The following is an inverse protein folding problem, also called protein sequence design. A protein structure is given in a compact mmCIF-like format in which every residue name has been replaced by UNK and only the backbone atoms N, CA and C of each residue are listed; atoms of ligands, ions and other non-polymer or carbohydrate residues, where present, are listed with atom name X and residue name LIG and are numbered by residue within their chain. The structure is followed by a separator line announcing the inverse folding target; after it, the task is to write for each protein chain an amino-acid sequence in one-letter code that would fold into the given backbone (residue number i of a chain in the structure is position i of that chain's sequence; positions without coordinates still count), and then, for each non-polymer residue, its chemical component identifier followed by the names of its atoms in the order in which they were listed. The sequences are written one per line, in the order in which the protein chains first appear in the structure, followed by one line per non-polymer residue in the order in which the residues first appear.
data_IF_302944073197
#
_entry.id   IF_302944073197
#
_cell.length_a   1.000
_cell.length_b   1.000
_cell.length_c   1.000
_cell.angle_alpha   90.00
_cell.angle_beta   90.00
_cell.angle_gamma   90.00
#
_symmetry.space_group_name_H-M   'P 1'
#
loop_
_entity.id
_entity.type
_entity.pdbx_description
1 polymer ?
#
# COMPACT_ATOMS: atom_id res chain seq x y z
N UNK A 1 17.45 -33.42 -22.76
CA UNK A 1 16.05 -33.76 -23.36
C UNK A 1 15.81 -33.45 -24.87
N UNK A 2 16.09 -32.47 -25.37
CA UNK A 2 15.79 -32.06 -26.62
C UNK A 2 16.81 -33.09 -27.57
N UNK A 3 17.97 -33.39 -27.25
CA UNK A 3 19.52 -34.50 -27.54
C UNK A 3 18.94 -35.77 -27.56
N UNK A 4 17.97 -35.96 -26.98
CA UNK A 4 17.43 -37.55 -26.82
C UNK A 4 15.97 -37.81 -27.31
N UNK A 5 15.68 -36.93 -28.34
CA UNK A 5 14.56 -37.16 -29.04
C UNK A 5 15.35 -38.23 -30.25
N UNK A 6 14.39 -39.15 -30.61
CA UNK A 6 14.76 -40.16 -31.60
C UNK A 6 14.29 -39.45 -32.95
N UNK A 7 13.19 -38.18 -33.32
CA UNK A 7 12.53 -37.88 -33.91
C UNK A 7 12.77 -36.17 -33.97
N UNK A 8 12.80 -35.27 -34.96
CA UNK A 8 12.62 -33.82 -34.80
C UNK A 8 11.10 -33.09 -34.25
N UNK A 9 10.09 -33.99 -34.72
CA UNK A 9 8.96 -33.99 -34.27
C UNK A 9 8.62 -33.82 -32.23
N UNK A 10 9.76 -35.44 -31.86
CA UNK A 10 9.45 -35.55 -30.50
C UNK A 10 10.20 -34.32 -30.15
N UNK A 11 11.19 -34.13 -30.70
CA UNK A 11 12.55 -32.40 -30.19
C UNK A 11 11.50 -31.34 -29.75
N UNK A 12 10.48 -30.94 -31.01
CA UNK A 12 9.89 -30.21 -31.14
C UNK A 12 9.04 -29.96 -29.79
N UNK A 13 8.21 -31.54 -29.70
CA UNK A 13 7.19 -31.61 -28.44
C UNK A 13 7.97 -31.41 -27.37
N UNK A 14 9.02 -32.43 -27.02
CA UNK A 14 9.86 -32.01 -25.68
C UNK A 14 10.25 -30.41 -25.56
N UNK A 15 10.89 -29.75 -26.39
CA UNK A 15 11.11 -28.11 -26.56
C UNK A 15 9.46 -27.17 -26.03
N UNK A 16 8.94 -27.94 -26.44
CA UNK A 16 7.28 -27.18 -25.90
C UNK A 16 6.86 -27.54 -24.30
N UNK A 17 7.25 -28.86 -24.19
CA UNK A 17 6.70 -29.44 -23.05
C UNK A 17 7.57 -28.82 -21.49
N UNK A 18 8.76 -28.42 -21.97
CA UNK A 18 10.19 -27.65 -21.46
C UNK A 18 9.15 -26.42 -20.76
N UNK A 19 8.97 -26.01 -22.41
CA UNK A 19 9.04 -23.92 -22.11
C UNK A 19 7.52 -24.01 -21.57
N UNK A 20 6.65 -25.10 -21.55
CA UNK A 20 5.89 -24.60 -20.81
C UNK A 20 5.89 -24.89 -19.19
N UNK A 21 6.52 -26.09 -19.00
CA UNK A 21 6.65 -26.44 -17.62
C UNK A 21 7.48 -25.18 -16.72
N UNK A 22 8.32 -24.84 -17.84
CA UNK A 22 8.67 -23.41 -17.27
C UNK A 22 8.53 -21.96 -17.08
N UNK A 23 7.07 -22.06 -18.01
CA UNK A 23 6.46 -20.71 -17.74
C UNK A 23 5.55 -20.88 -16.29
N UNK A 24 5.15 -22.20 -16.29
CA UNK A 24 4.39 -22.34 -15.23
C UNK A 24 5.43 -22.45 -13.46
N UNK A 25 6.30 -22.97 -13.73
CA UNK A 25 7.23 -22.75 -12.44
C UNK A 25 7.95 -21.34 -12.50
N UNK A 26 7.60 -20.28 -13.37
CA UNK A 26 8.23 -18.93 -13.09
C UNK A 26 6.85 -17.84 -12.87
N UNK A 27 5.44 -18.50 -12.83
CA UNK A 27 4.58 -17.80 -12.40
C UNK A 27 4.24 -18.71 -11.01
N UNK A 28 4.21 -19.71 -10.51
CA UNK A 28 4.01 -19.97 -9.02
C UNK A 28 5.42 -19.40 -8.14
N UNK A 29 6.87 -19.72 -8.76
CA UNK A 29 7.42 -19.30 -7.99
C UNK A 29 7.71 -17.73 -7.15
N UNK A 30 6.43 -16.92 -7.92
CA UNK A 30 6.53 -15.13 -7.52
C UNK A 30 5.52 -15.36 -6.30
N UNK A 31 5.83 -14.68 -4.89
CA UNK A 31 5.46 -14.83 -3.82
C UNK A 31 3.94 -13.70 -3.97
N UNK A 32 4.85 -12.38 -4.48
CA UNK A 32 3.23 -11.43 -4.80
C UNK A 32 2.39 -11.95 -5.69
N UNK A 33 1.11 -11.61 -4.92
CA UNK A 33 -0.72 -12.05 -5.56
C UNK A 33 -0.40 -10.97 -6.90
N UNK A 34 -0.21 -9.90 -7.60
CA UNK A 34 -0.90 -9.01 -8.10
C UNK A 34 0.34 -9.38 -9.66
N UNK A 35 2.05 -9.56 -9.08
CA UNK A 35 2.95 -9.95 -10.34
C UNK A 35 2.33 -11.08 -10.74
N UNK A 36 1.95 -12.60 -9.72
CA UNK A 36 1.50 -13.39 -10.43
C UNK A 36 0.73 -13.27 -11.26
N UNK A 37 -0.87 -12.46 -11.16
CA UNK A 37 -1.54 -12.55 -12.13
C UNK A 37 -1.09 -11.57 -13.46
N UNK A 38 -0.13 -10.73 -13.10
CA UNK A 38 0.35 -9.96 -14.91
C UNK A 38 1.08 -10.93 -15.13
N UNK A 39 1.98 -11.71 -14.71
CA UNK A 39 2.16 -12.78 -15.22
C UNK A 39 1.67 -14.05 -16.11
N UNK A 40 0.53 -14.21 -15.65
CA UNK A 40 -0.42 -15.30 -15.94
C UNK A 40 -1.08 -14.20 -17.33
N UNK A 41 -1.39 -12.88 -17.26
CA UNK A 41 -1.58 -12.50 -18.76
C UNK A 41 -0.65 -11.83 -19.47
N UNK A 42 0.51 -12.09 -19.33
CA UNK A 42 1.81 -12.65 -20.29
C UNK A 42 2.15 -13.93 -20.83
N UNK A 43 1.70 -14.62 -20.05
CA UNK A 43 1.73 -15.91 -20.17
C UNK A 43 0.76 -16.28 -21.10
N UNK A 44 -0.49 -15.72 -21.32
CA UNK A 44 -1.57 -16.11 -22.44
C UNK A 44 -1.22 -14.95 -23.16
N UNK A 45 -0.79 -13.52 -23.37
CA UNK A 45 -0.59 -13.53 -24.67
C UNK A 45 0.55 -13.74 -25.80
N UNK A 46 1.81 -14.55 -24.63
CA UNK A 46 3.04 -15.39 -25.29
C UNK A 46 2.58 -17.04 -25.26
N UNK A 47 0.88 -17.20 -25.40
CA UNK A 47 0.48 -18.59 -26.11
C UNK A 47 1.49 -18.56 -27.48
N UNK A 48 1.96 -19.75 -27.45
CA UNK A 48 2.88 -20.50 -28.28
C UNK A 48 4.39 -19.55 -29.14
N UNK A 49 4.29 -18.87 -27.82
CA UNK A 49 6.09 -18.55 -28.32
C UNK A 49 6.74 -19.33 -27.10
N UNK A 50 8.52 -19.41 -27.60
CA UNK A 50 8.59 -19.99 -26.34
C UNK A 50 9.26 -18.82 -24.69
N UNK A 51 9.53 -19.72 -23.61
CA UNK A 51 9.78 -19.39 -22.32
C UNK A 51 10.56 -17.93 -22.53
N UNK A 52 11.88 -17.64 -22.97
CA UNK A 52 12.52 -16.59 -22.99
C UNK A 52 11.47 -15.18 -23.57
N UNK A 53 10.54 -15.68 -24.14
CA UNK A 53 9.98 -13.79 -24.81
C UNK A 53 8.77 -13.79 -23.57
N UNK A 54 8.08 -14.69 -22.56
CA UNK A 54 7.28 -14.45 -21.76
C UNK A 54 8.39 -13.94 -20.21
N UNK A 55 9.63 -14.19 -20.34
CA UNK A 55 10.29 -13.72 -19.46
C UNK A 55 10.53 -11.98 -20.19
N UNK A 56 11.16 -12.12 -21.50
CA UNK A 56 11.90 -10.50 -21.85
C UNK A 56 10.34 -9.33 -21.50
N UNK A 57 9.18 -10.12 -21.50
CA UNK A 57 8.13 -8.98 -21.23
C UNK A 57 7.57 -9.03 -19.82
N UNK A 58 7.92 -9.75 -19.04
CA UNK A 58 8.10 -9.46 -17.85
C UNK A 58 9.23 -9.08 -16.80
N UNK A 59 10.15 -8.94 -18.17
CA UNK A 59 11.05 -8.04 -17.39
C UNK A 59 11.04 -6.34 -17.85
N UNK A 60 10.48 -5.97 -18.89
CA UNK A 60 10.57 -4.68 -19.37
C UNK A 60 9.03 -4.26 -18.61
N UNK A 61 7.86 -5.07 -17.84
CA UNK A 61 7.03 -4.81 -16.57
C UNK A 61 7.60 -4.32 -15.36
N UNK A 62 8.67 -4.76 -15.27
CA UNK A 62 9.29 -4.63 -14.50
C UNK A 62 10.19 -3.43 -14.26
N UNK A 63 10.73 -3.32 -15.69
CA UNK A 63 12.05 -2.12 -15.70
C UNK A 63 10.97 -0.95 -16.10
N UNK A 64 9.33 -1.07 -16.49
CA UNK A 64 8.28 0.31 -16.59
C UNK A 64 8.20 0.79 -15.35
N UNK A 65 8.38 0.17 -14.06
CA UNK A 65 8.23 0.96 -12.72
C UNK A 65 9.85 2.04 -12.04
N UNK A 66 10.18 1.71 -12.79
CA UNK A 66 12.49 2.35 -12.94
C UNK A 66 12.26 3.30 -15.06
N UNK A 67 11.56 2.88 -15.69
CA UNK A 67 11.29 3.55 -16.47
C UNK A 67 10.89 4.74 -16.70
N UNK A 68 10.26 5.66 -15.40
CA UNK A 68 9.94 7.21 -15.13
C UNK A 68 11.17 7.83 -14.74
N UNK A 69 12.45 7.09 -14.87
CA UNK A 69 13.74 7.76 -14.44
C UNK A 69 14.94 7.96 -15.53
N UNK A 70 14.49 6.50 -16.41
CA UNK A 70 16.15 7.18 -17.15
C UNK A 70 15.56 5.82 -18.72
N UNK A 71 15.61 6.69 -20.09
CA UNK A 71 16.46 5.92 -21.09
C UNK A 71 16.55 4.75 -21.21
N UNK A 72 15.81 3.85 -22.31
CA UNK A 72 15.18 3.87 -24.01
C UNK A 72 15.59 2.98 -24.55
N UNK A 73 15.20 2.95 -25.61
CA UNK A 73 15.13 3.75 -26.89
C UNK A 73 14.51 2.95 -28.27
N UNK A 74 13.31 3.55 -28.81
CA UNK A 74 13.16 3.44 -30.50
C UNK A 74 12.56 4.56 -31.30
N UNK A 75 13.23 5.00 -32.64
CA UNK A 75 13.23 6.37 -32.94
C UNK A 75 11.80 6.13 -34.06
N UNK A 76 10.83 6.90 -33.14
CA UNK A 76 9.02 7.57 -33.98
C UNK A 76 9.67 9.15 -33.99
N UNK A 77 9.80 9.20 -35.18
CA UNK A 77 9.61 10.48 -36.00
C UNK A 77 8.53 11.53 -35.31
N UNK A 78 7.78 11.37 -34.64
CA UNK A 78 6.62 12.36 -34.02
C UNK A 78 8.36 13.03 -32.25
N UNK A 79 9.00 12.34 -31.90
CA UNK A 79 9.87 12.76 -30.79
C UNK A 79 11.00 13.99 -31.29
N UNK A 80 11.83 13.63 -32.77
CA UNK A 80 12.48 14.53 -33.44
C UNK A 80 11.75 15.77 -33.76
N UNK A 81 10.50 15.72 -33.91
CA UNK A 81 9.66 16.74 -34.13
C UNK A 81 9.05 17.21 -32.99
N UNK A 82 8.51 16.51 -31.80
CA UNK A 82 8.82 17.53 -30.82
C UNK A 82 10.02 18.03 -29.99
N UNK A 83 10.77 17.46 -30.35
CA UNK A 83 12.46 18.15 -29.79
C UNK A 83 12.82 19.33 -30.54
N UNK A 84 12.35 19.46 -31.99
CA UNK A 84 12.30 20.80 -32.97
C UNK A 84 11.77 21.65 -32.37
N UNK A 85 10.48 21.61 -32.28
CA UNK A 85 9.17 22.39 -31.98
C UNK A 85 9.81 22.86 -30.27
N UNK A 86 10.54 21.97 -29.64
CA UNK A 86 10.72 22.90 -28.15
C UNK A 86 12.24 23.51 -28.45
N UNK A 87 12.96 23.47 -29.26
CA UNK A 87 14.39 24.16 -29.28
C UNK A 87 13.60 25.36 -30.73
N UNK A 88 12.81 25.23 -31.08
CA UNK A 88 12.42 26.82 -31.69
C UNK A 88 11.83 27.30 -30.62
N UNK A 89 11.44 26.89 -29.78
CA UNK A 89 10.31 28.05 -28.65
C UNK A 89 11.11 28.19 -28.16
N UNK A 90 12.25 27.61 -27.88
CA UNK A 90 13.62 27.82 -26.89
C UNK A 90 14.49 29.35 -27.72
N UNK A 91 14.61 29.24 -28.99
CA UNK A 91 15.27 30.05 -29.62
C UNK A 91 14.14 31.35 -29.46
N UNK A 92 13.10 31.34 -29.99
CA UNK A 92 12.04 32.08 -30.17
C UNK A 92 11.93 32.65 -29.00
N UNK A 93 12.08 32.01 -27.44
CA UNK A 93 12.46 33.03 -26.36
C UNK A 93 13.60 33.51 -25.92
N UNK A 94 14.92 33.01 -26.44
CA UNK A 94 16.13 33.99 -26.45
C UNK A 94 15.89 35.35 -27.43
N UNK A 95 15.15 34.93 -28.49
CA UNK A 95 15.46 36.15 -29.43
C UNK A 95 14.06 37.34 -28.70
N UNK A 96 12.87 36.80 -28.59
CA UNK A 96 12.39 37.40 -27.64
C UNK A 96 12.96 38.14 -26.32
N UNK A 97 14.06 37.87 -26.03
CA UNK A 97 14.74 38.20 -24.68
C UNK A 97 16.03 39.01 -24.45
N UNK A 98 16.49 39.30 -26.45
CA UNK A 98 17.47 39.78 -26.81
C UNK A 98 16.64 41.05 -27.16
N UNK A 99 15.47 41.00 -27.82
CA UNK A 99 14.69 42.21 -28.36
C UNK A 99 14.05 42.69 -26.84
N UNK A 100 13.91 42.31 -25.78
CA UNK A 100 13.43 43.14 -24.80
C UNK A 100 14.53 43.80 -24.23
N UNK A 101 15.75 43.21 -24.33
CA UNK A 101 17.29 43.59 -23.67
C UNK A 101 17.82 44.72 -24.84
N UNK A 102 17.38 44.79 -25.90
CA UNK A 102 17.76 45.92 -26.78
C UNK A 102 16.57 47.31 -26.70
N UNK A 103 15.10 46.95 -26.12
CA UNK A 103 14.63 48.19 -25.78
C UNK A 103 15.23 48.80 -24.95
N UNK A 104 15.73 48.22 -23.81
CA UNK A 104 16.29 48.22 -22.56
C UNK A 104 17.81 48.91 -22.39
N UNK A 105 18.13 49.28 -24.11
CA UNK A 105 19.54 50.21 -24.30
C UNK A 105 19.33 51.11 -25.03
N UNK A 106 18.00 51.57 -25.43
CA UNK A 106 17.05 52.47 -26.13
C UNK A 106 16.48 53.48 -25.24
N UNK A 107 16.16 52.90 -24.10
CA UNK A 107 15.50 53.83 -22.64
C UNK A 107 17.24 53.96 -21.83
N UNK A 108 17.66 54.89 -21.80
CA UNK A 108 18.97 55.39 -21.11
C UNK A 108 19.35 55.34 -19.52
N UNK A 109 20.63 54.80 -19.74
CA UNK A 109 21.32 54.71 -18.01
C UNK A 109 21.08 54.14 -16.93
N UNK A 110 20.98 52.82 -17.31
CA UNK A 110 21.84 52.65 -15.80
C UNK A 110 21.95 50.88 -16.02
N UNK A 111 23.25 50.48 -15.72
CA UNK A 111 24.12 49.49 -15.85
C UNK A 111 23.68 48.27 -14.77
N UNK A 112 23.26 46.98 -15.62
CA UNK A 112 23.08 45.73 -15.40
C UNK A 112 22.52 45.62 -14.17
N UNK A 113 21.47 44.91 -13.73
CA UNK A 113 20.48 44.53 -12.79
C UNK A 113 19.34 43.78 -12.84
N UNK A 114 19.07 42.52 -12.28
CA UNK A 114 18.17 41.68 -12.57
C UNK A 114 16.68 42.20 -11.98
N UNK A 115 15.85 41.87 -12.12
CA UNK A 115 14.30 42.39 -11.88
C UNK A 115 14.42 42.28 -10.31
N UNK A 116 15.25 41.02 -9.74
CA UNK A 116 15.36 40.26 -8.37
C UNK A 116 15.96 41.41 -7.32
N UNK A 117 16.85 41.55 -8.03
CA UNK A 117 18.08 43.15 -7.41
C UNK A 117 17.49 44.24 -7.39
N UNK A 118 16.54 44.52 -7.65
CA UNK A 118 16.66 46.76 -7.80
C UNK A 118 16.24 46.59 -6.14
N UNK A 119 16.86 47.52 -5.51
CA UNK A 119 16.92 48.38 -4.30
C UNK A 119 15.91 48.84 -4.02
N UNK A 120 15.11 48.98 -5.04
CA UNK A 120 13.46 49.47 -4.36
C UNK A 120 12.86 48.53 -4.15
N UNK A 121 12.98 47.26 -3.37
CA UNK A 121 11.78 46.18 -2.91
C UNK A 121 11.85 46.47 -1.25
N UNK A 122 11.32 47.16 -0.56
CA UNK A 122 10.95 46.98 0.68
C UNK A 122 9.95 45.86 1.15
N UNK A 123 10.16 45.27 2.24
CA UNK A 123 9.28 43.55 2.32
C UNK A 123 7.61 44.13 2.94
N UNK A 124 6.82 42.96 2.93
CA UNK A 124 5.66 43.36 3.27
C UNK A 124 5.35 43.26 5.09
N UNK A 125 4.42 44.25 5.25
CA UNK A 125 3.46 44.03 6.06
C UNK A 125 2.78 44.90 6.63
N UNK A 126 1.62 45.19 6.91
CA UNK A 126 0.90 46.12 7.89
C UNK A 126 1.44 47.54 8.46
N UNK A 127 0.54 48.28 8.13
CA UNK A 127 0.27 49.93 8.97
C UNK A 127 1.61 50.60 9.68
N UNK A 128 1.97 51.31 8.43
CA UNK A 128 2.66 52.82 8.98
C UNK A 128 1.61 54.14 8.32
N UNK A 129 1.37 54.14 9.56
CA UNK A 129 0.58 55.83 9.03
C UNK A 129 1.56 57.04 9.18
N UNK A 130 2.00 57.23 8.32
CA UNK A 130 3.48 58.16 8.32
C UNK A 130 3.64 59.13 6.66
N UNK A 131 2.90 60.20 7.11
CA UNK A 131 3.10 61.81 6.18
C UNK A 131 3.29 61.66 4.79
N UNK A 132 2.41 62.32 4.42
CA UNK A 132 2.57 63.28 2.85
C UNK A 132 2.11 63.18 1.79
N UNK A 133 0.77 62.57 2.00
CA UNK A 133 -0.23 61.85 1.03
C UNK A 133 -0.77 63.78 0.18
N UNK A 134 0.16 64.36 -0.46
CA UNK A 134 -0.70 65.67 -1.23
C UNK A 134 -1.67 64.79 -2.32
N UNK A 135 -2.43 65.40 -2.86
CA UNK A 135 -3.46 64.96 -4.05
C UNK A 135 -2.52 65.06 -5.36
N UNK A 136 -2.59 63.78 -5.67
CA UNK A 136 -1.63 63.57 -7.39
C UNK A 136 -2.18 64.98 -8.53
N UNK A 137 -3.23 65.27 -8.32
CA UNK A 137 -4.29 66.36 -9.35
C UNK A 137 -3.72 67.66 -9.01
N UNK A 138 -3.87 68.48 -8.05
CA UNK A 138 -3.78 69.86 -7.33
C UNK A 138 -3.13 69.83 -6.73
N UNK A 139 -1.64 68.98 -6.58
CA UNK A 139 -0.69 68.41 -5.45
C UNK A 139 -0.79 69.28 -3.96
N UNK A 140 -1.96 70.13 -3.67
CA UNK A 140 -2.24 69.94 -2.36
C UNK A 140 -2.60 69.20 -1.25
N UNK A 141 -2.04 69.10 -0.01
CA UNK A 141 -1.86 68.01 0.70
C UNK A 141 -3.36 67.84 1.87
N UNK A 142 -4.02 66.92 2.64
CA UNK A 142 -4.81 66.73 3.68
C UNK A 142 -5.98 65.82 2.06
N UNK A 143 -5.83 65.64 0.74
CA UNK A 143 -7.03 64.83 0.35
C UNK A 143 -6.39 63.99 -0.47
N UNK A 144 -7.14 62.41 -1.05
CA UNK A 144 -6.50 62.13 -1.99
C UNK A 144 -7.06 62.15 -3.42
N UNK A 145 -6.45 61.96 -4.61
CA UNK A 145 -7.45 62.02 -5.97
C UNK A 145 -9.31 61.95 -6.13
N UNK A 146 -9.64 60.88 -5.46
CA UNK A 146 -10.89 60.87 -5.05
C UNK A 146 -11.58 61.91 -4.36
N UNK A 147 -11.08 62.76 -3.47
CA UNK A 147 -11.57 63.38 -2.90
C UNK A 147 -11.57 64.94 -3.45
N UNK A 148 -11.01 65.31 -4.05
CA UNK A 148 -10.14 66.33 -4.94
C UNK A 148 -11.41 67.20 -5.07
N UNK A 149 -11.32 68.36 -4.54
CA UNK A 149 -12.81 69.57 -4.50
C UNK A 149 -12.53 70.28 -6.01
N UNK A 150 -11.27 70.23 -6.93
CA UNK A 150 -11.46 70.46 -8.14
C UNK A 150 -11.73 69.46 -9.25
N UNK A 151 -11.80 68.17 -8.90
CA UNK A 151 -12.06 67.44 -10.06
C UNK A 151 -13.50 67.75 -9.87
N UNK A 152 -14.22 68.11 -10.91
CA UNK A 152 -15.53 68.03 -11.35
C UNK A 152 -16.18 67.28 -11.36
N UNK A 153 -17.41 66.59 -10.68
CA UNK A 153 -17.75 65.20 -10.92
C UNK A 153 -18.44 65.57 -12.10
N UNK A 154 -18.35 64.67 -13.06
CA UNK A 154 -19.01 63.88 -14.20
C UNK A 154 -19.37 62.57 -13.89
N UNK A 155 -20.84 63.05 -13.28
CA UNK A 155 -21.34 61.45 -12.23
C UNK A 155 -21.95 60.48 -13.32
N UNK A 156 -21.13 59.35 -13.99
CA UNK A 156 -22.14 58.64 -15.16
C UNK A 156 -21.70 57.13 -14.42
N UNK A 157 -22.50 56.60 -14.57
CA UNK A 157 -23.26 55.06 -14.03
C UNK A 157 -23.37 54.95 -15.65
N UNK A 158 -22.55 53.94 -16.28
CA UNK A 158 -23.43 53.65 -17.71
C UNK A 158 -21.67 52.55 -18.34
N UNK A 159 -21.35 51.69 -18.56
CA UNK A 159 -22.16 50.58 -19.41
C UNK A 159 -21.73 50.85 -20.67
N UNK A 160 -21.67 50.61 -21.08
CA UNK A 160 -20.44 50.48 -23.02
C UNK A 160 -19.47 50.26 -23.26
N UNK A 161 -18.91 49.60 -24.28
CA UNK A 161 -17.00 49.65 -24.56
C UNK A 161 -17.48 50.48 -25.73
N UNK A 162 -17.58 51.76 -26.43
CA UNK A 162 -17.00 51.88 -27.87
C UNK A 162 -15.72 53.15 -27.88
N UNK A 163 -15.02 52.45 -28.63
CA UNK A 163 -13.94 53.29 -29.64
C UNK A 163 -13.53 54.80 -29.16
N UNK A 164 -11.90 54.33 -28.50
CA UNK A 164 -10.77 55.82 -28.94
C UNK A 164 -9.55 55.50 -28.50
N UNK A 165 -9.22 54.14 -29.68
CA UNK A 165 -7.43 54.61 -29.66
C UNK A 165 -6.60 54.65 -31.16
N UNK A 166 -7.36 55.00 -32.08
CA UNK A 166 -6.67 55.45 -33.50
C UNK A 166 -6.41 56.69 -33.98
N UNK A 167 -6.03 57.47 -33.38
CA UNK A 167 -5.43 59.02 -33.95
C UNK A 167 -3.66 59.20 -33.90
N UNK A 168 -3.46 58.45 -34.53
CA UNK A 168 -1.81 59.45 -35.53
C UNK A 168 -1.78 58.27 -36.67
N UNK A 169 -1.27 58.70 -37.88
CA UNK A 169 -1.00 58.27 -39.68
C UNK A 169 -2.59 57.99 -39.83
N UNK A 170 -2.89 59.08 -40.82
CA UNK A 170 -3.87 58.38 -41.49
C UNK A 170 -4.23 59.61 -42.74
N UNK A 171 -3.25 60.34 -43.49
CA UNK A 171 -3.13 61.60 -44.26
C UNK A 171 -2.67 61.46 -44.99
N UNK A 172 -1.88 60.26 -45.87
CA UNK A 172 -1.39 59.87 -47.29
C UNK A 172 -1.45 58.79 -47.70
N UNK A 173 -2.21 57.72 -47.38
CA UNK A 173 -2.64 56.40 -48.18
C UNK A 173 -3.72 56.29 -49.43
N UNK A 174 -5.10 57.00 -48.48
CA UNK A 174 -6.11 57.20 -49.16
C UNK A 174 -5.97 57.77 -50.64
N UNK A 175 -5.15 58.60 -51.23
CA UNK A 175 -5.22 59.04 -52.26
C UNK A 175 -3.91 57.99 -53.63
N UNK A 176 -3.33 57.53 -53.08
CA UNK A 176 -2.28 56.11 -53.88
C UNK A 176 -3.02 55.08 -53.76
N UNK A 177 -4.30 54.68 -53.15
CA UNK A 177 -4.53 53.35 -53.43
C UNK A 177 -6.16 53.50 -54.60
N UNK A 178 -6.72 54.78 -54.62
CA UNK A 178 -7.27 55.17 -55.41
C UNK A 178 -6.97 55.28 -56.95
N UNK A 179 -5.78 55.86 -57.34
CA UNK A 179 -4.99 56.16 -57.89
C UNK A 179 -4.60 54.07 -59.13
N UNK A 180 -4.13 53.86 -58.32
CA UNK A 180 -3.28 52.23 -58.54
C UNK A 180 -4.53 51.35 -58.98
N UNK A 181 -5.77 51.23 -57.81
CA UNK A 181 -6.60 50.28 -58.32
C UNK A 181 -7.00 50.72 -59.60
N UNK A 182 -7.42 51.65 -59.75
CA UNK A 182 -7.98 52.46 -61.50
C UNK A 182 -7.26 51.67 -62.56
N UNK A 183 -5.83 52.09 -62.52
CA UNK A 183 -5.03 51.56 -63.64
C UNK A 183 -5.02 50.07 -63.39
N UNK A 184 -4.91 49.33 -62.36
CA UNK A 184 -4.32 47.70 -62.62
C UNK A 184 -6.18 46.84 -62.78
N UNK A 185 -7.43 47.34 -62.82
CA UNK A 185 -8.72 47.01 -63.47
C UNK A 185 -8.87 47.37 -64.65
N UNK A 186 -8.22 48.47 -64.74
CA UNK A 186 -8.34 48.95 -66.62
C UNK A 186 -7.07 47.80 -67.22
N UNK A 187 -6.20 47.44 -66.84
CA UNK A 187 -5.36 46.72 -67.44
C UNK A 187 -5.36 45.34 -67.63
N UNK A 188 -6.40 44.91 -66.63
CA UNK A 188 -6.39 43.51 -66.49
C UNK A 188 -7.48 42.74 -66.87
N UNK A 189 -8.56 43.68 -67.70
CA UNK A 189 -10.16 43.45 -68.47
C UNK A 189 -10.82 42.80 -67.33
N UNK A 190 -10.13 42.62 -65.86
CA UNK A 190 -11.41 41.93 -65.00
C UNK A 190 -12.50 43.34 -64.90
N UNK A 191 -13.50 42.82 -64.90
CA UNK A 191 -15.46 43.65 -64.89
C UNK A 191 -14.70 43.28 -63.28
N UNK A 192 -15.23 44.65 -62.50
CA UNK A 192 -15.24 44.65 -60.95
C UNK A 192 -16.04 43.66 -60.49
N UNK A 193 -17.14 43.27 -60.91
CA UNK A 193 -18.13 42.38 -60.44
C UNK A 193 -17.22 40.82 -59.84
N UNK A 194 -16.23 40.78 -60.81
CA UNK A 194 -15.57 39.17 -60.61
C UNK A 194 -14.81 39.17 -58.82
N UNK A 195 -14.64 40.01 -59.40
CA UNK A 195 -13.30 40.69 -57.83
C UNK A 195 -14.29 40.63 -56.62
N UNK A 196 -15.19 41.32 -56.38
CA UNK A 196 -16.41 41.04 -55.43
C UNK A 196 -16.45 40.14 -55.37
N UNK A 197 -16.84 38.66 -56.29
CA UNK A 197 -17.37 37.53 -56.51
C UNK A 197 -16.41 36.77 -55.81
N UNK A 198 -15.15 36.87 -56.54
CA UNK A 198 -14.01 36.25 -55.84
C UNK A 198 -13.92 36.63 -53.98
N UNK A 199 -14.26 37.62 -53.70
CA UNK A 199 -13.83 38.17 -52.46
C UNK A 199 -14.97 37.29 -51.39
N UNK A 200 -16.57 37.29 -52.26
CA UNK A 200 -17.14 36.97 -51.53
C UNK A 200 -16.72 35.03 -51.04
N UNK A 201 -16.57 34.46 -52.34
CA UNK A 201 -16.21 33.17 -52.10
C UNK A 201 -14.99 33.03 -50.93
N UNK A 202 -13.90 34.25 -51.29
CA UNK A 202 -12.87 33.82 -50.05
C UNK A 202 -13.11 33.87 -49.04
N UNK A 203 -14.08 35.34 -48.83
CA UNK A 203 -15.06 34.80 -47.06
C UNK A 203 -16.13 33.87 -46.91
N UNK A 204 -16.47 33.11 -47.75
CA UNK A 204 -17.58 31.55 -47.61
C UNK A 204 -16.70 31.02 -46.73
N UNK A 205 -15.16 30.67 -47.73
CA UNK A 205 -14.54 29.78 -47.17
C UNK A 205 -13.88 29.83 -46.49
N UNK A 206 -13.04 31.13 -45.66
CA UNK A 206 -12.75 31.01 -44.72
C UNK A 206 -13.58 30.79 -43.12
N UNK A 207 -14.88 31.78 -43.62
CA UNK A 207 -16.33 31.39 -42.35
C UNK A 207 -16.33 29.93 -42.38
N UNK A 208 -16.51 29.26 -43.54
CA UNK A 208 -16.46 27.80 -42.99
C UNK A 208 -15.63 26.92 -42.65
N UNK A 209 -14.33 27.51 -42.72
CA UNK A 209 -12.81 26.92 -42.00
C UNK A 209 -13.25 27.09 -40.86
N UNK A 210 -13.68 28.18 -40.01
CA UNK A 210 -14.15 28.71 -38.31
C UNK A 210 -15.07 28.33 -38.22
N UNK A 211 -16.13 27.63 -38.54
CA UNK A 211 -17.46 26.64 -38.45
C UNK A 211 -16.81 25.12 -38.10
N UNK A 212 -15.51 24.67 -39.42
CA UNK A 212 -15.05 23.28 -38.80
C UNK A 212 -13.69 23.33 -37.74
N UNK A 213 -13.28 24.32 -37.69
CA UNK A 213 -12.13 24.45 -36.61
C UNK A 213 -13.16 24.93 -35.04
N UNK A 214 -14.51 25.22 -35.16
CA UNK A 214 -15.29 25.92 -33.85
C UNK A 214 -15.72 24.22 -33.57
N UNK A 215 -16.12 23.60 -34.79
CA UNK A 215 -16.81 22.07 -34.24
C UNK A 215 -15.63 20.63 -33.86
N UNK A 216 -13.98 21.43 -34.13
CA UNK A 216 -13.15 19.98 -33.56
C UNK A 216 -13.09 20.49 -32.26
N UNK A 217 -13.44 21.71 -31.93
CA UNK A 217 -12.81 21.89 -30.75
C UNK A 217 -14.14 21.59 -29.43
N UNK A 218 -15.45 21.60 -30.27
CA UNK A 218 -16.56 21.24 -29.53
C UNK A 218 -16.73 19.70 -29.10
N UNK A 219 -16.24 18.87 -30.12
CA UNK A 219 -16.22 17.30 -29.96
C UNK A 219 -14.60 16.73 -29.22
N UNK A 220 -13.87 17.55 -29.35
CA UNK A 220 -12.76 17.39 -28.68
C UNK A 220 -13.18 17.96 -26.95
N UNK A 221 -13.92 18.77 -26.48
CA UNK A 221 -14.49 19.00 -25.29
C UNK A 221 -15.22 17.88 -25.08
N UNK A 222 -16.20 17.41 -26.01
CA UNK A 222 -17.06 16.22 -25.77
C UNK A 222 -16.23 15.27 -25.01
N UNK A 223 -15.31 14.72 -25.52
CA UNK A 223 -14.48 13.83 -25.72
C UNK A 223 -13.99 14.14 -24.29
N UNK A 224 -13.24 14.96 -23.69
CA UNK A 224 -12.41 15.23 -22.63
C UNK A 224 -13.84 14.83 -21.53
N UNK A 225 -14.90 15.60 -21.50
CA UNK A 225 -15.95 15.63 -20.72
C UNK A 225 -16.24 13.82 -20.72
N UNK A 226 -16.71 13.25 -21.73
CA UNK A 226 -16.71 11.62 -21.38
C UNK A 226 -15.39 10.76 -20.84
N UNK A 227 -13.94 11.08 -20.75
CA UNK A 227 -13.12 10.53 -20.20
C UNK A 227 -13.34 11.19 -18.65
N UNK A 228 -12.99 11.99 -18.48
CA UNK A 228 -13.46 12.67 -17.12
C UNK A 228 -14.32 11.96 -16.30
N UNK A 229 -15.68 11.93 -16.89
CA UNK A 229 -16.72 10.80 -16.37
C UNK A 229 -16.38 9.78 -16.16
N UNK A 230 -15.32 9.20 -17.38
CA UNK A 230 -15.54 7.53 -16.68
C UNK A 230 -14.43 7.82 -15.42
N UNK A 231 -14.04 8.60 -15.25
CA UNK A 231 -12.08 8.54 -14.17
C UNK A 231 -13.29 8.53 -13.42
N UNK A 232 -13.77 9.32 -13.38
CA UNK A 232 -14.93 10.00 -11.84
C UNK A 232 -15.56 8.21 -11.39
N UNK A 233 -16.09 7.83 -12.42
CA UNK A 233 -17.56 6.84 -11.80
C UNK A 233 -16.31 5.91 -11.61
N UNK A 234 -14.85 5.42 -12.31
CA UNK A 234 -13.67 4.49 -11.52
C UNK A 234 -13.56 4.63 -10.04
N UNK A 235 -13.21 6.19 -10.48
CA UNK A 235 -12.80 6.43 -8.70
C UNK A 235 -14.15 6.69 -7.50
N UNK A 236 -15.43 6.52 -8.03
CA UNK A 236 -16.37 6.39 -6.69
C UNK A 236 -16.27 4.61 -7.30
N UNK A 237 -16.30 3.95 -7.80
CA UNK A 237 -16.18 2.68 -7.61
C UNK A 237 -14.80 1.94 -6.73
N UNK A 238 -14.07 2.88 -6.92
CA UNK A 238 -12.57 2.77 -5.22
C UNK A 238 -13.07 2.98 -4.40
N UNK A 239 -14.06 4.23 -4.09
CA UNK A 239 -14.56 4.57 -3.00
C UNK A 239 -15.17 3.34 -2.29
N UNK A 240 -16.34 2.59 -3.17
CA UNK A 240 -17.26 2.09 -2.58
C UNK A 240 -15.95 0.67 -2.29
N UNK A 241 -15.17 0.44 -3.04
CA UNK A 241 -14.57 -0.91 -2.88
C UNK A 241 -13.51 -0.67 -1.39
N UNK A 242 -13.10 0.48 -1.05
CA UNK A 242 -12.00 0.94 -0.16
C UNK A 242 -13.28 1.10 1.16
N UNK A 243 -14.36 1.53 1.45
CA UNK A 243 -15.43 0.99 2.51
C UNK A 243 -15.42 0.28 2.70
N UNK A 244 -15.85 -0.85 1.97
CA UNK A 244 -16.33 -2.03 2.08
C UNK A 244 -14.93 -2.73 2.93
N UNK A 245 -13.74 -2.86 2.61
CA UNK A 245 -12.45 -3.37 2.47
C UNK A 245 -12.48 -2.51 4.33
N UNK A 246 -12.69 -1.42 4.48
CA UNK A 246 -12.44 -0.91 6.20
C UNK A 246 -13.64 -1.35 6.98
N UNK A 247 -14.71 -1.77 6.29
CA UNK A 247 -15.75 -2.24 7.17
C UNK A 247 -15.65 -3.87 7.64
N UNK A 248 -15.10 -4.50 6.46
CA UNK A 248 -14.24 -5.77 7.16
C UNK A 248 -13.12 -5.79 7.74
N UNK A 249 -12.15 -4.83 7.52
CA UNK A 249 -11.08 -4.77 9.13
C UNK A 249 -11.55 -4.43 9.84
N UNK A 250 -13.06 -3.41 10.27
CA UNK A 250 -13.57 -3.21 11.22
C UNK A 250 -13.84 -4.48 12.04
N UNK A 251 -14.86 -5.41 11.25
CA UNK A 251 -15.36 -6.25 11.80
C UNK A 251 -14.30 -7.57 12.44
N UNK A 252 -13.48 -7.89 11.55
CA UNK A 252 -12.08 -8.69 11.98
C UNK A 252 -11.47 -7.70 13.83
N UNK A 253 -10.97 -6.31 13.40
CA UNK A 253 -10.64 -6.21 14.59
C UNK A 253 -11.14 -6.18 15.84
N UNK A 254 -12.74 -6.42 15.68
CA UNK A 254 -13.71 -6.55 16.92
C UNK A 254 -13.58 -8.04 17.37
N UNK A 255 -13.84 -9.12 15.88
CA UNK A 255 -13.61 -10.10 16.57
C UNK A 255 -12.28 -10.64 17.27
N UNK A 256 -10.95 -10.06 16.86
CA UNK A 256 -9.58 -10.38 17.39
C UNK A 256 -9.88 -9.80 18.64
N UNK A 257 -10.34 -8.61 19.02
CA UNK A 257 -10.76 -7.93 20.45
C UNK A 257 -11.58 -8.90 21.26
N UNK A 258 -12.53 -9.42 21.30
CA UNK A 258 -13.25 -10.70 21.51
C UNK A 258 -12.19 -11.76 22.22
N UNK A 259 -11.58 -12.27 20.90
CA UNK A 259 -10.85 -13.84 21.14
C UNK A 259 -9.77 -13.02 22.14
N UNK A 260 -9.46 -11.81 22.12
CA UNK A 260 -8.38 -11.48 23.69
C UNK A 260 -9.21 -11.50 24.73
N UNK A 261 -9.98 -10.98 24.84
CA UNK A 261 -10.82 -11.07 26.26
C UNK A 261 -11.42 -12.50 26.56
N UNK A 262 -11.39 -13.29 25.92
CA UNK A 262 -11.80 -14.52 26.00
C UNK A 262 -10.94 -15.78 26.60
N UNK A 263 -9.28 -15.04 25.66
CA UNK A 263 -8.49 -15.61 26.46
C UNK A 263 -7.61 -15.29 27.86
N UNK A 264 -8.10 -14.04 27.94
CA UNK A 264 -7.90 -13.42 29.32
C UNK A 264 -8.29 -14.19 30.47
N UNK A 265 -10.12 -14.18 30.04
CA UNK A 265 -10.91 -14.85 30.80
C UNK A 265 -10.03 -16.43 30.87
N UNK A 266 -10.15 -17.24 30.10
CA UNK A 266 -9.32 -18.60 29.97
C UNK A 266 -8.09 -18.66 30.89
N UNK A 267 -7.37 -18.08 30.74
CA UNK A 267 -5.92 -17.81 31.48
C UNK A 267 -6.63 -17.44 33.11
N UNK A 268 -7.23 -16.53 33.28
CA UNK A 268 -8.03 -16.55 34.97
C UNK A 268 -8.47 -18.03 35.66
N UNK A 269 -9.19 -18.38 34.39
CA UNK A 269 -9.80 -19.80 35.19
C UNK A 269 -8.98 -20.84 35.31
N UNK A 270 -7.58 -20.71 34.81
CA UNK A 270 -6.25 -21.57 34.49
C UNK A 270 -5.40 -21.32 35.99
N UNK A 271 -5.25 -20.31 35.95
CA UNK A 271 -4.40 -19.75 37.11
C UNK A 271 -5.50 -20.24 38.74
N UNK A 272 -6.38 -19.70 38.21
CA UNK A 272 -7.34 -20.53 40.13
C UNK A 272 -7.47 -21.78 40.19
N UNK A 273 -7.37 -22.86 39.00
CA UNK A 273 -7.39 -24.24 39.11
C UNK A 273 -6.10 -24.42 39.69
N UNK A 274 -4.78 -24.09 39.02
CA UNK A 274 -3.32 -24.36 39.22
C UNK A 274 -3.49 -23.97 41.17
N UNK A 275 -4.07 -22.92 41.59
CA UNK A 275 -4.25 -22.69 42.92
C UNK A 275 -5.05 -23.67 43.97
N UNK A 276 -5.86 -24.16 43.19
CA UNK A 276 -6.82 -24.73 43.74
C UNK A 276 -5.83 -26.45 44.09
N UNK A 277 -5.07 -26.46 42.61
CA UNK A 277 -4.36 -28.15 42.53
C UNK A 277 -3.22 -27.85 43.57
N UNK A 278 -2.38 -26.65 43.90
CA UNK A 278 -1.35 -26.39 44.72
C UNK A 278 -2.28 -26.39 46.16
N UNK A 279 -3.40 -26.06 46.67
CA UNK A 279 -4.12 -26.23 48.10
C UNK A 279 -4.00 -27.59 48.02
N UNK A 280 -4.66 -28.56 47.21
CA UNK A 280 -5.16 -30.31 47.31
C UNK A 280 -4.01 -30.74 47.03
N UNK A 281 -2.82 -30.07 47.16
CA UNK A 281 -1.30 -30.79 47.21
C UNK A 281 -0.60 -30.37 48.41
N UNK A 282 -1.14 -29.69 49.53
CA UNK A 282 -0.43 -29.63 51.02
C UNK A 282 -1.47 -30.07 51.52
N UNK A 283 -2.64 -30.42 51.21
CA UNK A 283 -3.61 -31.39 51.93
C UNK A 283 -3.25 -32.68 51.85
N UNK A 284 -2.76 -33.43 50.66
CA UNK A 284 -2.15 -34.93 50.71
C UNK A 284 -0.93 -34.89 50.96
N UNK A 285 -0.03 -33.84 51.42
CA UNK A 285 1.39 -33.39 51.86
C UNK A 285 1.14 -34.01 53.75
N UNK A 286 -0.44 -33.42 54.10
CA UNK A 286 -0.45 -33.79 54.95
C UNK A 286 -0.26 -35.06 55.54
N UNK A 287 -1.61 -35.60 54.86
CA UNK A 287 -2.22 -37.19 54.47
C UNK A 287 -1.18 -38.10 55.12
N UNK A 288 -0.15 -37.69 53.77
CA UNK A 288 1.27 -38.70 53.60
C UNK A 288 2.05 -38.36 54.70
N UNK A 289 2.06 -37.60 55.56
CA UNK A 289 2.44 -37.41 57.15
C UNK A 289 1.89 -38.44 58.16
N UNK A 290 0.68 -38.39 58.35
CA UNK A 290 -0.09 -38.71 58.87
C UNK A 290 0.00 -40.77 59.05
N UNK A 291 0.07 -40.71 57.60
CA UNK A 291 0.40 -42.35 57.43
C UNK A 291 1.89 -42.89 57.48
N UNK A 292 2.62 -41.71 57.27
CA UNK A 292 3.61 -41.89 58.21
C UNK A 292 4.02 -42.43 59.29
N UNK A 293 3.36 -41.37 60.13
CA UNK A 293 3.63 -41.85 61.60
C UNK A 293 2.22 -43.29 62.19
N UNK A 294 1.65 -43.47 61.09
CA UNK A 294 0.87 -44.61 61.29
C UNK A 294 1.36 -45.68 61.04
N UNK A 295 2.35 -45.93 60.04
CA UNK A 295 3.11 -46.71 59.73
C UNK A 295 4.61 -46.95 61.21
N UNK A 296 5.34 -46.14 61.68
CA UNK A 296 5.79 -46.16 62.83
C UNK A 296 5.32 -46.66 64.22
N UNK A 297 3.81 -46.45 63.93
CA UNK A 297 3.14 -46.49 65.20
C UNK A 297 3.17 -48.41 64.80
N UNK A 298 2.66 -48.69 63.73
CA UNK A 298 2.93 -50.68 63.54
C UNK A 298 3.67 -50.66 63.45
N UNK A 299 5.25 -50.43 63.10
CA UNK A 299 6.53 -51.10 63.98
C UNK A 299 7.07 -51.30 65.36
N UNK A 300 6.04 -49.94 65.95
CA UNK A 300 6.36 -50.23 67.29
C UNK A 300 5.51 -51.34 67.81
N UNK A 301 4.09 -51.25 67.24
CA UNK A 301 2.92 -52.88 67.80
C UNK A 301 3.93 -54.35 67.18
N UNK A 302 4.17 -54.13 66.25
CA UNK A 302 5.31 -55.02 65.60
C UNK A 302 5.87 -55.94 66.47
N UNK A 303 7.34 -54.58 67.19
CA UNK A 303 8.20 -55.18 67.93
C UNK A 303 7.78 -55.18 69.37
N UNK A 304 6.59 -54.39 69.84
CA UNK A 304 5.90 -55.11 71.48
C UNK A 304 5.24 -56.49 71.29
N UNK A 305 5.02 -56.96 69.94
CA UNK A 305 4.46 -57.97 70.18
C UNK A 305 5.43 -59.08 69.88
N UNK A 306 6.27 -59.27 69.68
CA UNK A 306 7.78 -59.78 69.41
C UNK A 306 8.27 -59.80 70.85
N UNK A 307 8.25 -58.55 71.77
CA UNK A 307 8.25 -58.60 72.87
C UNK A 307 7.92 -59.36 73.65
N UNK A 308 6.09 -59.51 73.53
CA UNK A 308 5.56 -60.30 74.43
C UNK A 308 5.59 -61.63 74.16
N UNK A 309 5.91 -62.26 72.88
CA UNK A 309 6.07 -63.52 72.72
C UNK A 309 7.36 -64.05 73.25
N UNK A 310 8.40 -63.48 73.31
CA UNK A 310 9.72 -63.42 73.85
C UNK A 310 9.28 -64.06 75.54
N UNK A 311 8.91 -62.90 76.27
CA UNK A 311 7.84 -62.85 77.59
C UNK A 311 6.99 -64.44 77.73
N UNK A 312 6.40 -64.39 76.62
CA UNK A 312 5.35 -65.95 76.67
C UNK A 312 6.41 -67.05 76.83
N UNK A 313 7.05 -66.82 76.24
CA UNK A 313 8.15 -68.04 75.69
C UNK A 313 8.75 -68.27 77.23
N UNK A 314 9.66 -67.51 78.01
CA UNK A 314 10.52 -67.20 78.92
C UNK A 314 9.31 -67.69 80.08
N UNK A 315 8.30 -67.24 80.09
CA UNK A 315 7.36 -67.90 81.21
C UNK A 315 6.81 -69.37 80.91
N UNK A 316 6.90 -69.77 79.89
CA UNK A 316 6.20 -71.49 79.47
C UNK A 316 7.68 -72.17 79.44
N UNK A 317 9.03 -71.48 79.77
CA UNK A 317 10.17 -72.33 80.17
C UNK A 317 10.53 -72.35 81.28
N UNK A 318 9.85 -71.52 82.27
CA UNK A 318 9.88 -71.63 83.88
C UNK A 318 8.89 -72.31 84.92
N UNK A 319 7.93 -72.30 83.73
CA UNK A 319 6.75 -73.61 84.19
C UNK A 319 7.06 -75.28 84.10
N UNK A 320 8.38 -75.58 83.11
CA UNK A 320 8.40 -76.60 83.04
C UNK A 320 9.80 -77.62 83.32
N UNK A 321 9.81 -77.79 84.63
CA UNK A 321 10.66 -78.32 85.17
C UNK A 321 9.68 -79.73 86.44
N UNK A 322 9.23 -80.73 85.45
CA UNK A 322 8.83 -81.59 85.58
C UNK A 322 8.27 -82.59 84.49
N UNK A 323 8.51 -83.94 84.50
CA UNK A 323 8.05 -84.77 83.71
C UNK A 323 8.18 -84.37 82.13
N UNK A 324 9.56 -85.70 81.57
CA UNK A 324 8.95 -85.64 80.16
C UNK A 324 8.37 -87.15 79.99
N UNK A 325 7.97 -87.28 78.58
CA UNK A 325 7.54 -87.79 77.83
C UNK A 325 6.42 -88.39 76.56
N UNK A 326 7.01 -88.66 75.43
CA UNK A 326 6.07 -89.31 74.64
C UNK A 326 5.53 -87.76 73.45
N UNK A 327 6.13 -88.35 71.98
CA UNK A 327 5.07 -87.59 71.05
C UNK A 327 4.01 -87.99 70.76
N UNK A 328 3.28 -87.47 69.48
CA UNK A 328 2.97 -88.29 68.86
C UNK A 328 2.54 -86.48 67.29
N UNK A 329 2.97 -87.32 66.03
CA UNK A 329 2.55 -85.97 64.93
C UNK A 329 1.30 -86.13 64.95
N UNK A 330 0.58 -84.64 64.87
CA UNK A 330 -0.84 -84.96 63.73
C UNK A 330 -0.65 -83.51 63.15
N UNK A 331 -1.62 -83.29 62.12
CA UNK A 331 -0.99 -82.23 61.34
C UNK A 331 -1.88 -81.40 61.53
N UNK A 332 -2.12 -80.34 60.70
CA UNK A 332 -3.10 -78.72 60.93
C UNK A 332 -2.75 -78.13 60.05
N UNK A 333 -2.91 -78.35 58.88
CA UNK A 333 -2.77 -77.62 57.50
C UNK A 333 -3.59 -76.23 57.68
N UNK A 334 -3.13 -75.12 58.10
CA UNK A 334 -3.43 -73.82 57.91
C UNK A 334 -3.30 -72.89 56.88
N UNK A 335 -4.30 -72.12 56.34
CA UNK A 335 -4.24 -71.48 55.12
C UNK A 335 -2.88 -70.64 54.83
N UNK A 336 -1.93 -70.70 53.95
CA UNK A 336 -1.31 -70.14 53.50
C UNK A 336 -1.32 -69.24 52.20
N UNK A 337 -2.85 -68.94 51.42
CA UNK A 337 -3.39 -68.49 50.52
C UNK A 337 -3.79 -67.14 50.50
N UNK A 338 -3.69 -66.47 51.40
CA UNK A 338 -4.53 -65.11 51.65
C UNK A 338 -2.75 -64.36 51.73
N UNK A 339 -1.30 -64.61 51.70
CA UNK A 339 -0.62 -63.53 51.81
C UNK A 339 -0.20 -63.37 50.38
N UNK A 340 -1.02 -64.40 49.19
CA UNK A 340 -0.07 -64.43 48.00
C UNK A 340 -0.70 -63.40 47.14
N UNK A 341 -2.08 -63.12 47.18
CA UNK A 341 -2.77 -62.20 46.63
C UNK A 341 -2.27 -60.69 46.76
N UNK A 342 -1.90 -60.42 48.60
CA UNK A 342 -1.56 -58.80 48.09
C UNK A 342 -0.62 -58.57 47.52
N UNK A 343 0.61 -59.58 47.55
CA UNK A 343 1.97 -59.29 46.80
C UNK A 343 1.59 -59.17 45.21
N UNK A 344 0.69 -59.34 44.55
CA UNK A 344 0.52 -59.56 43.08
C UNK A 344 -0.50 -57.97 43.07
N UNK A 345 -0.98 -57.16 43.62
CA UNK A 345 -1.69 -56.36 43.92
C UNK A 345 -0.91 -55.49 43.77
N UNK A 346 -0.24 -55.32 44.62
CA UNK A 346 1.25 -54.18 44.54
C UNK A 346 2.23 -53.95 43.44
N UNK A 347 1.89 -55.59 42.71
CA UNK A 347 3.07 -55.32 41.18
C UNK A 347 1.88 -54.73 40.25
N UNK A 348 0.69 -54.51 40.07
CA UNK A 348 0.07 -53.75 39.10
C UNK A 348 -0.38 -52.29 39.48
N UNK A 349 0.11 -51.71 40.77
CA UNK A 349 -0.35 -50.39 41.24
C UNK A 349 1.07 -49.32 40.58
N UNK A 350 2.56 -50.25 40.70
CA UNK A 350 3.58 -49.93 39.97
C UNK A 350 4.14 -49.77 38.84
N UNK A 351 2.76 -50.46 37.83
CA UNK A 351 2.86 -50.28 36.38
C UNK A 351 1.96 -49.20 35.78
N UNK A 352 1.34 -49.01 36.61
CA UNK A 352 0.24 -47.57 36.17
C UNK A 352 1.31 -46.27 36.63
N UNK A 353 1.67 -45.98 37.27
CA UNK A 353 2.71 -44.91 37.67
C UNK A 353 3.43 -44.74 36.46
N UNK A 354 3.98 -45.48 36.07
CA UNK A 354 5.48 -46.27 35.03
C UNK A 354 5.22 -45.48 33.33
N UNK A 355 3.49 -45.54 32.85
CA UNK A 355 2.75 -45.29 31.81
C UNK A 355 3.02 -44.02 32.13
N UNK A 356 2.37 -43.65 33.09
CA UNK A 356 2.02 -42.05 33.03
C UNK A 356 2.71 -40.81 33.35
N UNK A 357 4.07 -41.14 33.36
CA UNK A 357 5.29 -40.44 33.06
C UNK A 357 5.60 -41.11 31.35
N UNK A 358 5.58 -41.87 30.80
CA UNK A 358 6.10 -41.63 29.49
C UNK A 358 5.28 -40.87 28.45
N UNK A 359 3.95 -40.56 28.94
CA UNK A 359 2.84 -39.46 28.19
C UNK A 359 3.44 -38.28 28.56
N UNK A 360 4.08 -38.25 29.42
CA UNK A 360 3.98 -36.91 30.08
C UNK A 360 5.50 -36.04 29.04
N UNK A 361 6.24 -36.81 28.72
CA UNK A 361 7.19 -36.44 27.37
C UNK A 361 6.67 -36.55 25.89
N UNK A 362 5.84 -36.80 25.10
CA UNK A 362 5.26 -36.92 23.99
C UNK A 362 4.35 -35.09 24.35
N UNK A 363 4.12 -34.70 25.19
CA UNK A 363 3.36 -33.41 25.16
C UNK A 363 4.15 -32.18 24.63
N UNK A 364 5.67 -32.56 25.12
CA UNK A 364 6.37 -31.25 24.97
C UNK A 364 7.54 -30.83 23.30
N UNK A 365 6.99 -31.49 22.46
CA UNK A 365 8.03 -32.13 21.47
C UNK A 365 6.81 -31.53 20.35
N UNK A 366 6.21 -30.83 20.73
CA UNK A 366 5.11 -30.52 19.19
C UNK A 366 4.92 -29.10 19.40
N UNK A 367 5.55 -28.30 19.68
CA UNK A 367 5.22 -26.56 20.07
C UNK A 367 6.17 -25.96 19.65
N UNK A 368 6.96 -26.58 18.78
CA UNK A 368 8.27 -25.64 17.57
C UNK A 368 8.51 -25.96 16.43
N UNK A 369 7.13 -26.02 15.46
CA UNK A 369 7.12 -25.71 14.03
C UNK A 369 5.63 -25.60 13.47
N UNK A 370 5.71 -24.23 13.37
CA UNK A 370 4.31 -23.63 12.88
C UNK A 370 4.44 -22.04 12.28
N UNK A 371 4.97 -21.64 11.25
CA UNK A 371 4.50 -20.52 10.69
C UNK A 371 4.16 -18.78 11.65
#
# INVERSE_FOLDING_TARGET
MEKAAATEAEGRALALLRDTALKYQFIEGVQEQSVRRELRRIAFHSAGKPFHHMRNEALCLLDDEQQCASEGQDSSPVNSRLLEIAQMQQQLQTQVMQLVSQQCQTAGQMQGHFIKECPKKRAPSKRCNCGGTSCFHCKQEGHFVRDCPQKKCVDVRSRGPEQSSAQVTHLATDQIDGALSKEVTERLGIAEGRIVELEGRLLEVQLRQQVVSLQVDQEQMRVQGEELHMVANENLGLAARLHKANVEISTLRFSVESARADAVVARSKNAQLINQLKGNQVECGVLVKQLGELEELTEQKSQFSEQVAELQCHMSTVGKKREATVCPREATRVDVELFQSEAERLKYERCELTVSRKHRHWLHGCVETTT
#
